data_IF_356951807193
#
_entry.id   IF_356951807193
#
_cell.length_a   1.000
_cell.length_b   1.000
_cell.length_c   1.000
_cell.angle_alpha   90.00
_cell.angle_beta   90.00
_cell.angle_gamma   90.00
#
_symmetry.space_group_name_H-M   'P 1'
#
loop_
_entity.id
_entity.type
_entity.pdbx_description
1 polymer ?
#
# COMPACT_ATOMS: atom_id res chain seq x y z
N UNK A 1 22.51 -14.88 31.48
CA UNK A 1 22.69 -13.68 32.37
C UNK A 1 23.91 -12.73 31.22
N UNK A 2 23.06 -12.27 30.63
CA UNK A 2 23.58 -10.91 29.90
C UNK A 2 22.18 -10.15 29.52
N UNK A 3 22.81 -8.91 30.39
CA UNK A 3 21.48 -7.35 30.50
C UNK A 3 21.51 -6.87 29.40
N UNK A 4 20.35 -7.01 28.55
CA UNK A 4 19.99 -6.25 27.27
C UNK A 4 19.42 -5.02 28.08
N UNK A 5 19.78 -4.32 28.31
CA UNK A 5 19.53 -2.34 28.78
C UNK A 5 19.58 -1.45 27.96
N UNK A 6 18.68 -1.31 26.71
CA UNK A 6 19.45 -0.21 26.10
C UNK A 6 18.40 0.06 25.34
N UNK A 7 17.13 0.22 25.78
CA UNK A 7 15.78 1.22 25.07
C UNK A 7 16.51 2.18 25.01
N UNK A 8 16.85 2.49 23.51
CA UNK A 8 16.90 3.79 23.09
C UNK A 8 15.53 5.08 23.36
N UNK A 9 15.58 5.90 24.21
CA UNK A 9 14.69 6.70 24.59
C UNK A 9 14.83 7.72 22.94
N UNK A 10 14.03 7.15 22.26
CA UNK A 10 13.62 8.51 21.00
C UNK A 10 12.96 9.38 21.71
N UNK A 11 13.72 10.44 22.06
CA UNK A 11 12.85 11.73 22.49
C UNK A 11 12.11 12.06 21.36
N UNK A 12 10.85 11.98 21.78
CA UNK A 12 9.55 12.58 20.82
C UNK A 12 9.75 14.25 20.43
N UNK A 13 9.97 14.52 19.53
CA UNK A 13 9.87 16.30 19.40
C UNK A 13 8.60 16.71 19.49
N UNK A 14 8.92 17.89 20.15
CA UNK A 14 7.56 18.53 20.92
C UNK A 14 6.44 18.23 19.77
N UNK A 15 5.60 17.86 20.19
CA UNK A 15 3.82 18.00 19.54
C UNK A 15 3.34 19.42 19.66
N UNK A 16 3.80 20.33 20.10
CA UNK A 16 3.23 21.56 20.16
C UNK A 16 2.90 22.49 19.07
N UNK A 17 3.76 21.87 17.75
CA UNK A 17 3.45 22.96 17.07
C UNK A 17 2.64 22.40 15.94
N UNK A 18 1.68 23.26 15.57
CA UNK A 18 0.56 22.42 14.57
C UNK A 18 1.15 22.18 12.82
N UNK A 19 0.56 21.22 12.22
CA UNK A 19 0.94 20.90 10.79
C UNK A 19 0.72 21.09 9.92
N UNK A 20 0.88 22.19 9.34
CA UNK A 20 0.84 23.58 8.12
C UNK A 20 0.76 22.66 6.80
N UNK A 21 -0.57 22.45 5.75
CA UNK A 21 -0.31 21.93 4.47
C UNK A 21 -0.30 23.08 3.76
N UNK A 22 0.13 23.06 2.95
CA UNK A 22 0.72 23.90 1.13
C UNK A 22 0.74 23.18 -0.24
N UNK A 23 0.83 23.75 -0.94
CA UNK A 23 0.79 23.31 -2.67
C UNK A 23 2.22 24.66 -3.12
N UNK A 24 3.14 23.52 -3.34
CA UNK A 24 4.59 24.40 -3.28
C UNK A 24 4.08 25.33 -4.64
N UNK A 25 4.65 26.72 -4.46
CA UNK A 25 4.32 27.81 -5.59
C UNK A 25 5.49 28.35 -6.12
N UNK A 26 7.18 28.08 -5.05
CA UNK A 26 8.12 28.45 -5.96
C UNK A 26 9.19 27.60 -6.36
N UNK A 27 9.98 27.71 -6.71
CA UNK A 27 11.26 26.98 -7.25
C UNK A 27 11.82 26.09 -5.70
N UNK A 28 12.37 27.00 -5.05
CA UNK A 28 12.57 26.83 -3.49
C UNK A 28 11.88 25.86 -3.11
N UNK A 29 10.28 26.12 -2.62
CA UNK A 29 9.93 25.03 -1.99
C UNK A 29 9.73 23.90 -2.56
N UNK A 30 9.56 23.89 -4.16
CA UNK A 30 9.82 22.55 -4.75
C UNK A 30 11.28 21.87 -4.82
N UNK A 31 12.37 22.44 -4.40
CA UNK A 31 13.85 21.81 -4.22
C UNK A 31 13.48 21.55 -2.76
N UNK A 32 12.66 21.87 -1.98
CA UNK A 32 12.61 21.25 -0.39
C UNK A 32 12.05 20.09 -0.67
N UNK A 33 10.68 20.03 -1.24
CA UNK A 33 10.18 18.75 -1.48
C UNK A 33 10.74 17.42 -2.28
N UNK A 34 11.81 18.06 -3.11
CA UNK A 34 12.81 17.22 -4.31
C UNK A 34 13.68 16.45 -2.72
N UNK A 35 14.41 17.21 -1.95
CA UNK A 35 15.34 17.01 -1.01
C UNK A 35 14.54 16.00 0.16
N UNK A 36 13.49 16.46 0.42
CA UNK A 36 12.69 15.79 1.41
C UNK A 36 12.49 14.17 0.82
N UNK A 37 11.86 14.15 -0.29
CA UNK A 37 11.57 12.45 -1.38
C UNK A 37 13.13 12.08 -1.27
N UNK A 38 13.96 12.57 -1.47
CA UNK A 38 15.72 12.05 -1.75
C UNK A 38 15.82 10.91 0.20
N UNK A 39 15.57 11.83 1.03
CA UNK A 39 16.30 11.84 2.28
C UNK A 39 15.01 10.93 2.82
N UNK A 40 13.66 10.53 2.43
CA UNK A 40 12.60 9.05 2.57
C UNK A 40 12.87 7.97 1.94
N UNK A 41 13.03 8.42 0.39
CA UNK A 41 12.86 7.21 -0.60
C UNK A 41 14.69 6.53 -0.73
N UNK A 42 15.68 7.00 -0.09
CA UNK A 42 16.56 6.67 -0.07
C UNK A 42 17.11 6.41 0.73
N UNK A 43 17.53 7.52 1.63
CA UNK A 43 18.09 7.62 3.13
C UNK A 43 17.76 6.14 4.14
N UNK A 44 15.99 6.79 4.49
CA UNK A 44 15.30 6.28 5.20
C UNK A 44 14.79 4.92 4.74
N UNK A 45 14.65 4.69 3.85
CA UNK A 45 13.76 3.78 3.01
C UNK A 45 14.42 2.57 1.95
N UNK A 46 15.96 2.64 2.01
CA UNK A 46 17.01 2.19 1.20
C UNK A 46 16.02 1.86 -0.21
N UNK A 47 15.19 2.80 -0.85
CA UNK A 47 14.83 2.81 -2.29
C UNK A 47 15.72 2.89 -3.03
N UNK A 48 15.74 2.96 -4.07
CA UNK A 48 16.54 3.87 -5.55
C UNK A 48 15.65 3.42 -6.85
N UNK A 49 15.15 5.06 -7.16
CA UNK A 49 14.49 4.77 -8.15
C UNK A 49 14.98 5.42 -9.22
N UNK A 50 14.69 5.12 -10.36
CA UNK A 50 15.75 5.23 -12.24
C UNK A 50 16.42 6.78 -11.79
N UNK A 51 15.37 7.79 -11.20
CA UNK A 51 15.73 9.33 -11.68
C UNK A 51 16.30 9.40 -10.66
N UNK A 52 17.16 9.87 -9.75
CA UNK A 52 17.72 10.03 -8.65
C UNK A 52 18.89 10.47 -8.51
N UNK A 53 19.08 12.13 -8.42
CA UNK A 53 20.42 12.72 -8.55
C UNK A 53 20.72 12.75 -7.19
N UNK A 54 21.93 11.49 -7.14
CA UNK A 54 22.67 11.71 -6.00
C UNK A 54 23.44 12.34 -5.23
N UNK A 55 24.56 13.22 -6.93
CA UNK A 55 25.11 14.84 -6.63
C UNK A 55 24.52 15.52 -5.54
N UNK A 56 23.23 15.69 -5.80
CA UNK A 56 22.62 17.08 -5.15
C UNK A 56 21.71 16.42 -4.22
N UNK A 57 21.33 15.30 -4.13
CA UNK A 57 20.57 14.67 -3.21
C UNK A 57 19.32 15.00 -3.19
N UNK A 58 18.55 14.72 -4.23
CA UNK A 58 17.27 15.19 -5.33
C UNK A 58 16.55 14.04 -5.80
N UNK A 59 15.47 14.54 -5.48
CA UNK A 59 14.63 12.82 -6.57
C UNK A 59 13.32 13.54 -7.03
N UNK A 60 13.15 13.91 -7.83
CA UNK A 60 12.10 14.45 -8.73
C UNK A 60 12.57 13.94 -10.31
N UNK A 61 11.10 14.15 -10.71
CA UNK A 61 11.41 13.15 -12.56
C UNK A 61 9.65 14.21 -13.16
N UNK A 62 9.98 14.27 -15.07
CA UNK A 62 9.27 14.83 -15.19
C UNK A 62 7.68 14.68 -15.18
N UNK A 63 7.45 13.90 -14.44
CA UNK A 63 5.75 13.81 -13.93
C UNK A 63 5.89 15.36 -13.23
N UNK A 64 6.99 16.03 -12.04
CA UNK A 64 6.70 17.16 -11.18
C UNK A 64 6.55 18.44 -12.00
N UNK A 65 6.63 18.53 -13.30
CA UNK A 65 7.20 19.91 -13.77
C UNK A 65 5.86 20.21 -13.96
N UNK A 66 4.81 19.31 -14.38
CA UNK A 66 2.99 19.98 -14.33
C UNK A 66 2.18 19.72 -13.11
N UNK A 67 2.97 18.67 -12.10
CA UNK A 67 2.44 18.33 -10.56
C UNK A 67 2.01 19.08 -9.84
N UNK A 68 0.91 19.27 -9.00
CA UNK A 68 0.51 19.95 -7.87
C UNK A 68 1.47 19.05 -6.78
N UNK A 69 2.34 19.98 -5.91
CA UNK A 69 3.01 19.37 -4.95
C UNK A 69 2.52 19.78 -3.61
N UNK A 70 2.02 19.11 -2.93
CA UNK A 70 1.36 19.12 -1.58
C UNK A 70 2.63 18.69 -0.68
N UNK A 71 2.77 19.89 0.03
CA UNK A 71 3.26 19.47 1.57
C UNK A 71 3.18 19.78 2.71
N UNK A 72 3.49 18.88 3.72
CA UNK A 72 3.53 19.09 5.10
C UNK A 72 4.20 19.56 5.70
N UNK A 73 4.42 20.76 6.86
CA UNK A 73 5.00 21.29 7.95
C UNK A 73 4.76 21.45 9.32
N UNK A 74 5.85 21.41 10.34
CA UNK A 74 6.58 21.62 11.35
C UNK A 74 7.06 23.05 11.61
N UNK A 75 6.41 24.24 11.80
CA UNK A 75 7.77 25.13 12.05
C UNK A 75 8.13 25.06 10.51
N UNK A 76 9.39 25.75 10.22
CA UNK A 76 10.02 25.48 8.62
C UNK A 76 10.37 24.16 8.30
N UNK A 77 10.10 23.43 8.72
CA UNK A 77 10.46 21.86 8.41
C UNK A 77 9.72 20.82 7.88
N UNK A 78 10.05 20.50 6.22
CA UNK A 78 9.14 19.74 5.40
C UNK A 78 9.01 18.18 6.07
N UNK A 79 7.87 17.74 6.52
CA UNK A 79 7.51 16.34 6.88
C UNK A 79 7.10 15.64 6.13
N UNK A 80 6.41 15.66 5.02
CA UNK A 80 5.88 15.37 4.33
C UNK A 80 5.86 16.40 2.79
N UNK A 81 4.88 14.78 2.38
CA UNK A 81 4.68 15.33 0.58
C UNK A 81 3.44 14.32 -0.28
N UNK A 82 2.88 14.91 -1.39
CA UNK A 82 1.98 13.77 -1.94
C UNK A 82 2.30 14.81 -3.34
N UNK A 83 2.76 13.56 -4.32
CA UNK A 83 2.42 15.23 -5.44
C UNK A 83 0.85 14.15 -6.38
N UNK A 84 0.38 15.22 -7.18
CA UNK A 84 -0.78 15.05 -7.92
C UNK A 84 -0.73 15.68 -9.10
N UNK A 85 -1.24 14.78 -9.80
CA UNK A 85 -0.86 14.81 -11.21
C UNK A 85 -2.74 14.82 -12.28
N UNK A 86 -2.93 15.90 -12.59
CA UNK A 86 -4.25 16.19 -13.21
C UNK A 86 -4.29 16.52 -14.80
N UNK A 87 -4.88 15.53 -15.27
CA UNK A 87 -4.73 15.53 -17.05
C UNK A 87 -5.58 15.00 -18.30
N UNK A 88 -5.83 15.14 -19.05
CA UNK A 88 -6.25 14.12 -20.03
C UNK A 88 -5.44 12.84 -20.19
N UNK A 89 -5.93 11.46 -20.25
CA UNK A 89 -4.88 10.32 -20.44
C UNK A 89 -4.08 10.25 -21.61
N UNK A 90 -3.38 11.51 -21.99
CA UNK A 90 -2.31 11.36 -23.43
C UNK A 90 -1.40 11.79 -22.68
N UNK A 91 -1.31 13.03 -21.56
CA UNK A 91 -0.36 13.57 -21.05
C UNK A 91 0.16 12.68 -19.57
N UNK A 92 -0.26 11.57 -19.50
CA UNK A 92 0.33 10.52 -18.86
C UNK A 92 1.77 9.75 -19.25
N UNK A 93 2.91 9.71 -18.83
CA UNK A 93 3.52 8.60 -19.22
C UNK A 93 3.23 7.28 -19.77
N UNK A 94 3.53 7.23 -21.21
CA UNK A 94 2.91 5.69 -22.01
C UNK A 94 3.06 4.20 -21.21
N UNK A 95 4.05 4.19 -20.24
CA UNK A 95 4.16 2.94 -19.39
C UNK A 95 2.88 2.85 -18.00
N UNK A 96 2.23 4.22 -17.96
CA UNK A 96 1.27 4.51 -16.93
C UNK A 96 -0.04 4.14 -17.45
N UNK A 97 -0.08 4.93 -18.66
CA UNK A 97 -1.21 4.55 -19.29
C UNK A 97 -1.66 2.75 -19.53
N UNK A 98 -0.64 2.08 -19.83
CA UNK A 98 -0.46 0.67 -20.05
C UNK A 98 -0.70 0.16 -18.82
N UNK A 99 -0.02 -0.15 -17.63
CA UNK A 99 -0.03 -0.91 -16.35
C UNK A 99 -1.01 -0.47 -15.60
N UNK A 100 -1.64 0.65 -15.65
CA UNK A 100 -3.10 1.15 -15.12
C UNK A 100 -4.10 0.81 -16.15
N UNK A 101 -3.78 0.61 -17.10
CA UNK A 101 -5.11 0.25 -17.95
C UNK A 101 -5.89 1.45 -18.90
N UNK A 102 -5.46 2.75 -18.86
CA UNK A 102 -5.82 4.03 -18.90
C UNK A 102 -6.86 4.31 -20.44
N UNK A 103 -6.57 3.35 -21.01
CA UNK A 103 -7.11 3.36 -22.22
C UNK A 103 -8.41 2.70 -22.22
N UNK A 104 -8.53 2.01 -21.26
CA UNK A 104 -10.08 1.56 -21.66
C UNK A 104 -11.44 2.89 -21.00
N UNK A 105 -10.88 3.73 -20.10
CA UNK A 105 -10.99 4.93 -18.79
C UNK A 105 -11.93 5.74 -20.24
N UNK A 106 -10.82 5.50 -21.42
CA UNK A 106 -11.36 7.13 -22.75
C UNK A 106 -12.96 7.17 -22.67
N UNK A 107 -13.51 5.43 -22.86
CA UNK A 107 -14.91 5.97 -23.46
C UNK A 107 -15.26 6.47 -22.20
N UNK A 108 -15.36 6.49 -21.32
CA UNK A 108 -16.11 7.46 -20.04
C UNK A 108 -16.29 8.46 -20.08
N UNK A 109 -14.87 9.36 -21.12
CA UNK A 109 -14.99 10.82 -21.27
C UNK A 109 -15.79 11.49 -22.56
N UNK A 110 -16.06 10.03 -23.39
CA UNK A 110 -16.41 10.84 -24.60
C UNK A 110 -18.14 11.61 -24.62
N UNK A 111 -17.72 12.54 -25.15
CA UNK A 111 -18.68 13.93 -25.23
C UNK A 111 -18.50 14.28 -24.15
N UNK A 112 -17.92 14.03 -22.90
CA UNK A 112 -17.83 14.92 -22.14
C UNK A 112 -16.95 16.28 -21.90
N UNK A 113 -17.41 17.09 -21.56
CA UNK A 113 -16.49 18.60 -21.16
C UNK A 113 -15.25 18.54 -20.73
N UNK A 114 -15.31 18.03 -19.50
CA UNK A 114 -14.01 17.72 -18.16
C UNK A 114 -13.48 15.92 -18.54
N UNK A 115 -12.17 15.77 -19.40
CA UNK A 115 -11.54 15.24 -19.33
C UNK A 115 -10.42 14.19 -18.57
N UNK A 116 -10.34 15.10 -17.56
CA UNK A 116 -9.21 15.26 -16.39
C UNK A 116 -9.36 13.53 -15.66
N UNK A 117 -8.02 12.65 -15.77
CA UNK A 117 -7.48 11.89 -13.94
C UNK A 117 -7.33 12.23 -13.72
N UNK A 118 -7.32 11.47 -12.64
CA UNK A 118 -5.66 12.11 -11.90
C UNK A 118 -4.84 10.98 -11.71
N UNK A 119 -3.44 11.79 -10.92
CA UNK A 119 -2.68 10.40 -10.53
C UNK A 119 -1.58 10.78 -8.76
N UNK A 120 -2.17 10.40 -8.02
CA UNK A 120 -1.57 10.28 -6.84
C UNK A 120 -0.44 9.85 -6.89
N UNK A 121 1.17 10.15 -6.60
CA UNK A 121 1.94 9.45 -6.40
C UNK A 121 2.92 10.31 -5.16
N UNK A 122 4.49 9.43 -4.94
CA UNK A 122 5.25 10.32 -3.95
C UNK A 122 4.45 10.58 -2.99
N UNK A 123 3.41 9.95 -1.86
CA UNK A 123 2.77 10.24 -1.16
C UNK A 123 3.57 9.84 0.23
N UNK A 124 4.58 10.18 0.89
CA UNK A 124 5.23 10.17 2.03
C UNK A 124 5.34 10.90 3.33
N UNK A 125 5.80 10.62 4.43
CA UNK A 125 5.75 11.57 5.75
C UNK A 125 6.99 10.34 6.30
N UNK A 126 8.09 11.18 6.82
CA UNK A 126 9.50 11.25 7.69
C UNK A 126 8.81 9.77 8.65
N UNK A 127 9.59 9.58 8.90
CA UNK A 127 9.67 8.42 9.90
C UNK A 127 9.12 8.62 11.03
N UNK A 128 10.12 10.03 12.05
CA UNK A 128 8.82 10.75 13.15
C UNK A 128 7.77 10.86 13.37
N UNK A 129 7.02 11.29 11.89
CA UNK A 129 5.70 12.13 11.83
C UNK A 129 5.06 10.74 11.15
N UNK A 130 5.14 9.67 11.01
CA UNK A 130 4.51 8.85 10.03
C UNK A 130 3.04 8.14 10.95
N UNK A 131 2.96 8.61 12.23
CA UNK A 131 1.68 8.32 12.99
C UNK A 131 0.96 9.87 13.93
N UNK A 132 1.80 10.91 12.92
CA UNK A 132 1.17 11.48 13.28
C UNK A 132 -0.22 12.36 11.99
N UNK A 133 -1.02 13.36 12.29
CA UNK A 133 -2.27 13.29 11.47
C UNK A 133 -1.21 14.11 9.90
N UNK A 134 -0.30 14.11 9.42
CA UNK A 134 0.64 14.89 8.53
C UNK A 134 -0.14 13.25 6.92
N UNK A 135 -0.12 12.27 7.29
CA UNK A 135 -0.53 11.46 6.55
C UNK A 135 -1.80 11.88 5.52
N UNK A 136 -3.15 11.95 7.03
CA UNK A 136 -4.48 12.07 6.65
C UNK A 136 -4.93 13.71 5.79
N UNK A 137 -3.87 14.50 6.70
CA UNK A 137 -3.73 15.85 5.81
C UNK A 137 -3.43 15.88 4.76
N UNK A 138 -2.84 15.66 4.26
CA UNK A 138 -2.15 15.34 2.81
C UNK A 138 -2.92 14.63 1.95
N UNK A 139 -3.55 13.86 2.04
CA UNK A 139 -4.03 12.95 1.36
C UNK A 139 -5.82 13.67 1.24
N UNK A 140 -6.32 14.20 2.43
CA UNK A 140 -7.26 15.24 2.39
C UNK A 140 -7.33 16.45 1.15
N UNK A 141 -6.02 16.70 1.54
CA UNK A 141 -6.04 18.14 0.95
C UNK A 141 -6.22 17.50 -0.55
N UNK A 142 -5.62 16.57 -1.14
CA UNK A 142 -5.40 15.60 -2.43
C UNK A 142 -7.17 15.74 -2.92
N UNK A 143 -7.79 15.35 -2.02
CA UNK A 143 -9.30 14.27 -2.49
C UNK A 143 -9.39 15.69 -2.45
N UNK A 144 -9.63 17.10 -1.62
CA UNK A 144 -10.00 18.46 -1.93
C UNK A 144 -9.80 18.98 -3.46
N UNK A 145 -8.42 18.73 -3.66
CA UNK A 145 -8.53 19.20 -5.20
C UNK A 145 -8.75 18.32 -6.23
N UNK A 146 -9.49 16.92 -6.16
CA UNK A 146 -9.59 16.44 -6.87
C UNK A 146 -11.43 16.84 -7.02
N UNK A 147 -12.03 16.84 -6.12
CA UNK A 147 -13.18 17.63 -5.74
C UNK A 147 -13.70 18.87 -6.34
N UNK A 148 -12.70 20.14 -6.39
CA UNK A 148 -12.54 21.06 -6.67
C UNK A 148 -12.27 21.26 -8.60
N UNK A 149 -11.23 20.52 -8.95
CA UNK A 149 -11.46 20.62 -10.67
C UNK A 149 -12.43 19.31 -11.65
N UNK A 150 -13.33 18.77 -9.94
CA UNK A 150 -13.90 17.59 -10.81
C UNK A 150 -13.30 16.33 -11.58
N UNK A 151 -12.42 16.01 -10.79
CA UNK A 151 -11.93 14.58 -11.23
C UNK A 151 -12.70 13.46 -10.96
N UNK A 152 -12.91 12.84 -12.01
CA UNK A 152 -14.23 11.64 -11.56
C UNK A 152 -13.04 10.05 -11.05
N UNK A 153 -11.51 10.17 -11.54
CA UNK A 153 -10.89 8.91 -11.11
C UNK A 153 -9.58 9.15 -11.09
N UNK A 154 -9.26 8.74 -9.94
CA UNK A 154 -7.37 9.05 -9.10
C UNK A 154 -6.97 7.69 -9.46
N UNK A 155 -5.92 7.38 -9.94
CA UNK A 155 -5.29 6.26 -10.42
C UNK A 155 -3.85 6.47 -9.95
N UNK A 156 -3.62 4.84 -9.11
CA UNK A 156 -2.13 4.60 -9.05
C UNK A 156 -1.62 3.67 -8.70
N UNK A 157 -0.71 3.05 -8.15
CA UNK A 157 0.19 1.96 -7.80
C UNK A 157 0.25 1.85 -6.41
N UNK A 158 0.21 0.94 -5.35
CA UNK A 158 -0.26 0.35 -4.31
C UNK A 158 0.62 -0.74 -3.83
N UNK A 159 2.41 -0.48 -3.30
CA UNK A 159 2.56 -1.88 -2.46
C UNK A 159 1.26 -2.62 -1.54
N UNK A 160 1.27 -4.16 -1.59
CA UNK A 160 0.58 -5.13 -0.95
C UNK A 160 -0.11 -4.51 0.70
N UNK A 161 1.18 -4.44 1.04
CA UNK A 161 1.21 -4.28 2.56
C UNK A 161 0.51 -2.84 2.79
N UNK A 162 0.13 -1.82 2.56
CA UNK A 162 -0.85 -0.69 2.05
C UNK A 162 -2.62 -0.80 1.62
N UNK A 163 -2.13 -1.92 0.94
CA UNK A 163 -3.84 -2.07 0.80
C UNK A 163 -4.96 -1.78 1.55
N UNK A 164 -5.04 -2.48 2.62
CA UNK A 164 -6.05 -2.19 3.46
C UNK A 164 -5.96 -0.95 4.08
N UNK A 165 -4.84 0.21 3.79
CA UNK A 165 -4.96 1.48 4.10
C UNK A 165 -5.55 2.05 3.38
N UNK A 166 -5.23 1.96 1.94
CA UNK A 166 -6.30 2.29 0.69
C UNK A 166 -7.64 2.08 0.92
N UNK A 167 -8.04 0.77 0.77
CA UNK A 167 -9.06 0.46 0.75
C UNK A 167 -10.26 1.28 1.87
N UNK A 168 -9.70 1.46 3.33
CA UNK A 168 -10.08 2.31 4.37
C UNK A 168 -10.48 4.09 3.99
N UNK A 169 -9.60 4.13 2.81
CA UNK A 169 -9.62 5.69 2.33
C UNK A 169 -10.81 5.70 0.98
N UNK A 170 -11.24 4.55 1.00
CA UNK A 170 -12.01 4.51 -0.74
C UNK A 170 -12.24 4.20 -1.83
N UNK A 171 -10.20 3.44 -2.13
CA UNK A 171 -9.63 3.13 -3.32
C UNK A 171 -10.32 1.50 -3.16
N UNK A 172 -10.06 1.37 -4.80
CA UNK A 172 -11.09 0.06 -4.84
C UNK A 172 -9.34 -0.45 -5.95
N UNK A 173 -9.10 -2.12 -5.65
CA UNK A 173 -7.77 -2.65 -6.77
C UNK A 173 -8.84 -2.88 -7.68
N UNK A 174 -7.88 -2.86 -9.36
CA UNK A 174 -8.07 -3.22 -9.94
C UNK A 174 -7.31 -3.78 -11.22
N UNK A 175 -7.26 -4.42 -11.94
CA UNK A 175 -6.54 -4.98 -12.97
C UNK A 175 -5.40 -6.11 -12.43
N UNK A 176 -4.21 -6.12 -13.45
CA UNK A 176 -2.97 -6.89 -12.78
C UNK A 176 -2.13 -6.04 -12.18
N UNK A 177 -1.04 -6.69 -11.39
CA UNK A 177 -0.16 -6.04 -10.47
C UNK A 177 0.99 -5.74 -11.54
N UNK A 178 1.45 -4.98 -11.05
CA UNK A 178 2.35 -4.82 -12.38
C UNK A 178 3.86 -4.00 -11.12
N UNK A 179 5.60 -4.34 -11.64
CA UNK A 179 6.02 -3.95 -11.09
C UNK A 179 6.70 -2.57 -11.96
N UNK A 180 7.12 -1.92 -10.75
CA UNK A 180 7.98 0.15 -10.72
C UNK A 180 9.47 -0.39 -10.53
N UNK A 181 10.12 -0.62 -11.34
CA UNK A 181 11.71 0.06 -10.51
C UNK A 181 11.90 0.85 -9.49
N UNK A 182 12.17 -0.11 -8.63
CA UNK A 182 13.05 0.97 -7.33
C UNK A 182 11.53 1.06 -6.42
N UNK A 183 10.22 0.71 -6.28
CA UNK A 183 9.42 0.41 -5.67
C UNK A 183 8.56 -1.74 -5.62
N UNK A 184 9.01 -2.04 -6.03
CA UNK A 184 8.97 -3.52 -6.38
C UNK A 184 7.45 -3.77 -6.72
N UNK A 185 6.78 -4.80 -6.38
CA UNK A 185 5.57 -5.20 -7.53
C UNK A 185 4.37 -4.09 -6.31
N UNK A 186 3.12 -3.53 -7.29
CA UNK A 186 2.15 -2.83 -6.88
C UNK A 186 1.02 -3.71 -7.49
N UNK A 187 0.16 -3.20 -6.56
CA UNK A 187 -1.40 -3.52 -7.45
C UNK A 187 -1.72 -2.09 -7.87
N UNK A 188 -2.91 -1.94 -8.59
CA UNK A 188 -3.54 -0.60 -9.48
C UNK A 188 -4.64 -0.62 -8.48
N UNK A 189 -4.40 0.82 -7.93
CA UNK A 189 -5.44 1.29 -7.35
C UNK A 189 -6.60 2.31 -7.99
N UNK A 190 -7.61 2.60 -8.28
CA UNK A 190 -8.23 3.53 -8.54
C UNK A 190 -9.21 4.17 -6.99
N UNK A 191 -9.30 5.43 -7.13
CA UNK A 191 -10.42 6.56 -6.35
C UNK A 191 -11.65 6.95 -7.14
N UNK A 192 -12.27 6.21 -7.14
CA UNK A 192 -13.57 7.12 -7.87
C UNK A 192 -14.36 8.43 -6.83
N UNK A 193 -13.79 9.27 -6.88
CA UNK A 193 -14.07 10.76 -6.21
C UNK A 193 -15.53 11.01 -6.37
N UNK A 194 -16.12 10.26 -6.68
CA UNK A 194 -18.01 10.73 -6.64
C UNK A 194 -18.52 9.51 -5.51
N UNK A 195 -17.85 8.54 -5.61
CA UNK A 195 -19.15 7.44 -5.23
C UNK A 195 -19.17 7.37 -3.74
N UNK A 196 -19.68 8.45 -3.25
CA UNK A 196 -19.99 8.97 -1.60
C UNK A 196 -20.92 7.26 -1.23
N UNK A 197 -21.37 6.08 -1.79
CA UNK A 197 -21.79 5.28 -1.18
C UNK A 197 -20.93 4.13 -0.63
N UNK A 198 -19.67 3.98 -1.42
CA UNK A 198 -18.43 2.92 -1.43
C UNK A 198 -17.76 3.94 -0.03
N UNK A 199 -17.58 5.30 -0.03
CA UNK A 199 -17.24 5.99 0.98
C UNK A 199 -17.81 5.87 2.26
N UNK A 200 -18.77 6.03 2.37
CA UNK A 200 -19.63 5.39 3.27
C UNK A 200 -19.47 3.98 3.49
N UNK A 201 -19.62 3.33 2.77
CA UNK A 201 -19.28 1.94 2.81
C UNK A 201 -17.89 1.28 4.13
N UNK A 202 -17.12 2.10 3.25
CA UNK A 202 -15.77 1.37 3.68
C UNK A 202 -15.64 2.34 5.00
N UNK A 203 -16.11 3.18 5.91
CA UNK A 203 -16.01 4.58 6.41
C UNK A 203 -15.44 5.31 6.61
N UNK A 204 -14.59 5.93 5.28
CA UNK A 204 -13.87 6.84 4.74
C UNK A 204 -13.49 7.96 5.60
N UNK A 205 -12.01 8.01 5.50
CA UNK A 205 -12.53 9.78 6.79
C UNK A 205 -13.12 10.66 5.69
N UNK A 206 -12.89 10.85 3.92
CA UNK A 206 -13.03 11.47 3.20
C UNK A 206 -14.71 11.93 3.27
N UNK A 207 -15.46 10.96 3.69
CA UNK A 207 -16.47 11.12 3.31
C UNK A 207 -17.36 12.80 4.33
N UNK A 208 -16.66 13.19 5.00
CA UNK A 208 -17.04 14.27 5.20
C UNK A 208 -16.87 15.64 4.33
N UNK A 209 -15.83 15.27 3.69
CA UNK A 209 -15.36 16.49 2.59
C UNK A 209 -16.41 16.06 1.72
N UNK A 210 -16.49 15.28 1.52
CA UNK A 210 -17.43 14.06 0.02
C UNK A 210 -18.79 14.78 -0.01
N UNK A 211 -19.16 14.71 1.25
CA UNK A 211 -20.74 15.42 1.33
C UNK A 211 -20.94 17.27 0.90
N UNK A 212 -19.82 17.89 0.81
CA UNK A 212 -19.83 19.03 0.52
C UNK A 212 -20.20 19.36 -0.72
N UNK A 213 -19.78 18.35 -1.54
CA UNK A 213 -19.66 18.52 -3.18
C UNK A 213 -21.17 18.00 -3.54
N UNK A 214 -21.80 18.74 -4.00
CA UNK A 214 -23.13 18.84 -4.74
C UNK A 214 -23.53 18.23 -6.38
N UNK A 215 -23.90 16.79 -6.31
CA UNK A 215 -23.76 16.32 -8.27
C UNK A 215 -22.72 15.37 -8.06
N UNK A 216 -22.50 14.83 -6.92
CA UNK A 216 -22.00 13.71 -6.83
C UNK A 216 -23.14 12.26 -7.14
N UNK A 217 -22.74 12.06 -8.00
CA UNK A 217 -23.46 10.83 -8.58
C UNK A 217 -23.02 9.23 -8.54
N UNK A 218 -23.47 7.92 -8.26
CA UNK A 218 -22.93 6.88 -8.46
C UNK A 218 -22.86 6.67 -10.34
N UNK A 219 -22.91 6.84 -11.27
CA UNK A 219 -22.70 6.69 -12.34
C UNK A 219 -20.94 6.77 -12.72
N UNK A 220 -19.93 7.44 -12.27
CA UNK A 220 -18.56 6.54 -12.36
C UNK A 220 -18.75 5.56 -12.21
N UNK A 221 -19.14 5.34 -10.56
CA UNK A 221 -18.87 3.68 -10.36
C UNK A 221 -19.16 3.28 -10.98
N UNK A 222 -20.80 2.69 -11.78
CA UNK A 222 -21.55 1.91 -12.18
C UNK A 222 -20.59 1.62 -13.59
N UNK A 223 -20.98 2.84 -14.26
CA UNK A 223 -19.73 2.97 -15.74
C UNK A 223 -18.18 1.97 -14.96
N UNK A 224 -17.24 1.87 -14.22
CA UNK A 224 -16.11 1.73 -13.77
C UNK A 224 -16.23 0.28 -13.21
N UNK A 225 -17.39 -0.17 -12.91
CA UNK A 225 -17.61 -1.71 -12.48
C UNK A 225 -17.92 -1.86 -13.71
N UNK A 226 -18.75 -1.91 -14.33
CA UNK A 226 -19.44 -2.62 -15.85
C UNK A 226 -17.79 -2.89 -16.76
N UNK A 227 -16.95 -1.80 -17.11
CA UNK A 227 -15.67 -2.00 -17.36
C UNK A 227 -14.44 -2.45 -16.88
N UNK A 228 -14.57 -2.21 -15.49
CA UNK A 228 -13.31 -3.35 -14.72
C UNK A 228 -14.33 -4.59 -13.98
N UNK A 229 -15.15 -5.36 -14.44
CA UNK A 229 -15.40 -6.48 -14.04
C UNK A 229 -14.89 -7.20 -13.09
N UNK A 230 -13.72 -7.40 -12.86
CA UNK A 230 -12.34 -8.34 -12.36
C UNK A 230 -12.67 -7.89 -11.10
N UNK A 231 -12.93 -6.89 -10.69
CA UNK A 231 -12.82 -5.97 -9.26
C UNK A 231 -14.06 -6.65 -8.50
N UNK A 232 -14.77 -6.82 -9.16
CA UNK A 232 -16.14 -8.25 -8.05
C UNK A 232 -15.29 -9.34 -7.42
N UNK A 233 -14.39 -9.80 -8.26
CA UNK A 233 -14.08 -11.40 -7.51
C UNK A 233 -12.34 -10.80 -6.69
N UNK A 234 -12.53 -9.53 -6.47
CA UNK A 234 -11.38 -9.12 -5.45
C UNK A 234 -12.13 -9.03 -3.77
N UNK A 235 -11.73 -9.74 -3.15
CA UNK A 235 -12.33 -9.27 -1.43
C UNK A 235 -11.37 -8.04 -1.17
N UNK A 236 -12.60 -6.83 -0.42
CA UNK A 236 -12.32 -5.78 0.06
C UNK A 236 -12.30 -6.19 1.68
N UNK A 237 -11.03 -5.98 2.13
CA UNK A 237 -10.53 -6.22 3.47
C UNK A 237 -11.79 -5.15 4.23
N UNK A 238 -12.29 -4.11 3.98
CA UNK A 238 -12.72 -3.14 5.02
C UNK A 238 -14.75 -3.32 4.98
N UNK A 239 -14.70 -4.22 3.25
CA UNK A 239 -16.42 -4.59 3.17
C UNK A 239 -16.49 -6.20 3.32
N UNK A 240 -15.73 -7.08 3.57
CA UNK A 240 -15.36 -8.53 4.25
C UNK A 240 -15.90 -7.99 5.76
N UNK A 241 -16.56 -9.28 6.42
CA UNK A 241 -16.87 -10.05 7.60
C UNK A 241 -15.82 -10.77 8.07
N UNK A 242 -15.46 -10.97 9.21
CA UNK A 242 -14.21 -11.93 10.03
C UNK A 242 -15.22 -13.54 9.67
N UNK A 243 -16.24 -13.68 9.33
CA UNK A 243 -16.99 -15.19 9.17
C UNK A 243 -16.82 -15.13 7.68
N UNK A 244 -17.39 -14.24 6.85
CA UNK A 244 -16.83 -14.29 5.29
C UNK A 244 -15.47 -14.38 5.00
N UNK A 245 -14.48 -13.78 5.41
CA UNK A 245 -13.25 -14.00 5.13
C UNK A 245 -12.37 -15.40 5.99
N UNK A 246 -13.03 -16.15 7.53
CA UNK A 246 -12.70 -16.87 7.58
C UNK A 246 -13.05 -18.04 6.71
N UNK A 247 -14.34 -18.53 6.23
CA UNK A 247 -15.06 -19.35 5.33
C UNK A 247 -13.91 -19.66 4.32
N UNK A 248 -13.53 -18.32 3.87
CA UNK A 248 -12.71 -18.05 2.38
C UNK A 248 -11.44 -18.61 2.59
N UNK A 249 -10.90 -18.38 3.79
CA UNK A 249 -9.66 -18.98 4.14
C UNK A 249 -9.61 -20.55 4.02
N UNK A 250 -10.83 -20.96 5.10
CA UNK A 250 -10.70 -22.28 4.80
C UNK A 250 -11.43 -23.37 3.52
N UNK A 251 -11.60 -22.65 2.55
CA UNK A 251 -11.91 -23.08 1.83
C UNK A 251 -10.82 -23.16 0.71
N UNK A 252 -10.09 -22.16 0.67
CA UNK A 252 -8.94 -21.94 -0.04
C UNK A 252 -7.99 -23.28 0.29
N UNK A 253 -7.77 -23.28 2.03
CA UNK A 253 -6.61 -24.04 1.98
C UNK A 253 -6.90 -25.37 2.61
N UNK A 254 -8.14 -25.75 2.14
CA UNK A 254 -8.73 -27.43 2.39
C UNK A 254 -8.75 -27.56 3.99
N UNK A 255 -8.43 -26.87 4.89
CA UNK A 255 -8.58 -27.23 6.45
C UNK A 255 -8.43 -25.81 7.27
N UNK A 256 -9.28 -26.07 8.13
CA UNK A 256 -8.65 -25.58 9.32
C UNK A 256 -7.39 -24.18 9.31
N UNK A 257 -7.50 -23.06 8.89
CA UNK A 257 -6.30 -21.78 9.37
C UNK A 257 -4.96 -22.17 10.17
N UNK A 258 -5.78 -22.17 11.16
CA UNK A 258 -4.93 -22.44 12.83
C UNK A 258 -3.73 -23.94 12.67
N UNK A 259 -4.58 -24.50 11.75
CA UNK A 259 -3.87 -25.84 11.53
C UNK A 259 -3.48 -26.33 10.38
N UNK A 260 -3.63 -24.95 9.41
CA UNK A 260 -2.41 -25.53 8.23
C UNK A 260 -1.56 -24.45 8.27
N UNK A 261 -1.76 -23.31 8.24
CA UNK A 261 -0.72 -22.08 8.47
C UNK A 261 0.04 -22.22 9.56
N UNK A 262 1.40 -22.69 9.26
CA UNK A 262 2.37 -23.10 10.28
C UNK A 262 2.74 -21.68 11.23
N UNK A 263 2.89 -20.32 10.88
CA UNK A 263 2.92 -19.20 11.52
C UNK A 263 1.63 -19.23 12.55
N UNK A 264 0.23 -19.64 12.79
CA UNK A 264 -0.91 -19.66 13.40
C UNK A 264 -0.32 -21.03 14.35
N UNK A 265 0.14 -22.14 14.05
CA UNK A 265 0.23 -23.27 15.08
C UNK A 265 0.08 -22.99 16.55
N UNK A 266 -0.67 -23.56 17.47
CA UNK A 266 -1.07 -23.35 18.96
C UNK A 266 -1.82 -21.98 19.13
N UNK A 267 -2.58 -21.73 18.03
CA UNK A 267 -3.63 -20.30 18.33
C UNK A 267 -5.07 -21.40 18.45
N UNK A 268 -6.22 -20.52 19.18
CA UNK A 268 -7.43 -20.99 18.91
C UNK A 268 -7.73 -20.60 17.64
N UNK A 269 -9.14 -20.96 17.31
CA UNK A 269 -9.71 -20.83 16.14
C UNK A 269 -10.42 -19.51 16.21
N UNK A 270 -10.68 -18.59 17.64
CA UNK A 270 -11.00 -17.58 17.58
C UNK A 270 -9.46 -16.78 17.19
N UNK A 271 -8.87 -16.66 18.07
CA UNK A 271 -7.49 -15.86 17.97
C UNK A 271 -7.27 -15.69 16.56
N UNK A 272 -6.95 -16.82 15.88
CA UNK A 272 -6.92 -17.23 14.43
C UNK A 272 -7.36 -16.25 13.02
N UNK A 273 -8.38 -16.50 13.86
CA UNK A 273 -9.81 -15.74 12.85
C UNK A 273 -9.71 -14.47 13.50
N UNK A 274 -9.66 -13.77 14.13
CA UNK A 274 -9.66 -11.74 14.65
C UNK A 274 -8.35 -11.37 14.21
N UNK A 275 -6.98 -12.72 14.12
CA UNK A 275 -6.04 -11.90 13.76
C UNK A 275 -5.92 -11.81 12.44
N UNK A 276 -6.03 -12.83 11.62
CA UNK A 276 -6.44 -12.69 10.20
C UNK A 276 -7.47 -11.94 9.54
N UNK A 277 -8.65 -11.58 10.05
CA UNK A 277 -9.52 -10.32 9.75
C UNK A 277 -8.87 -8.88 10.07
N UNK A 278 -8.37 -8.66 11.30
CA UNK A 278 -7.97 -7.38 11.67
C UNK A 278 -6.53 -7.28 10.56
N UNK A 279 -5.52 -8.19 10.16
CA UNK A 279 -4.58 -8.02 9.95
C UNK A 279 -4.12 -7.89 8.26
N UNK A 280 -4.76 -8.41 7.78
CA UNK A 280 -4.62 -9.08 6.08
C UNK A 280 -5.42 -8.51 5.40
N UNK A 281 -4.92 -8.72 4.24
CA UNK A 281 -5.32 -8.51 2.93
C UNK A 281 -5.10 -9.88 2.29
N UNK A 282 -6.17 -10.17 1.51
CA UNK A 282 -5.97 -11.29 -0.22
C UNK A 282 -5.58 -10.55 -1.39
N UNK A 283 -4.38 -10.85 -1.84
CA UNK A 283 -3.96 -10.41 -3.07
C UNK A 283 -3.45 -11.58 -3.89
N UNK A 284 -3.99 -11.29 -5.35
CA UNK A 284 -4.13 -12.35 -6.47
C UNK A 284 -2.76 -12.12 -7.10
N UNK A 285 -2.24 -12.97 -7.17
CA UNK A 285 -0.56 -12.83 -8.06
C UNK A 285 -0.58 -13.92 -9.38
N UNK A 286 -0.32 -13.02 -10.80
CA UNK A 286 0.16 -14.29 -11.91
C UNK A 286 0.88 -14.66 -12.30
N UNK A 287 1.16 -15.98 -12.69
CA UNK A 287 2.81 -16.06 -12.75
C UNK A 287 3.81 -15.44 -13.64
N UNK A 288 4.72 -15.20 -13.06
CA UNK A 288 5.99 -14.60 -13.68
C UNK A 288 6.07 -13.00 -12.63
N UNK A 289 5.05 -12.95 -11.75
CA UNK A 289 5.12 -11.92 -10.71
C UNK A 289 6.33 -12.00 -9.36
N UNK A 290 6.97 -11.27 -9.41
CA UNK A 290 8.29 -11.01 -8.67
C UNK A 290 7.41 -10.44 -7.35
N UNK A 291 7.26 -11.26 -6.23
CA UNK A 291 6.47 -10.89 -4.96
C UNK A 291 7.28 -9.81 -4.20
N UNK A 292 8.39 -10.55 -4.00
CA UNK A 292 9.62 -9.93 -3.30
C UNK A 292 10.90 -10.14 -3.82
N UNK A 293 11.28 -9.06 -4.25
CA UNK A 293 13.02 -8.56 -4.68
C UNK A 293 13.86 -8.80 -3.39
N UNK A 294 15.13 -9.58 -4.02
CA UNK A 294 15.96 -9.52 -2.92
C UNK A 294 16.71 -8.01 -2.70
N UNK A 295 17.69 -7.70 -1.45
CA UNK A 295 17.76 -6.41 -1.64
C UNK A 295 16.83 -4.84 -1.18
N UNK A 296 15.39 -5.49 -1.55
CA UNK A 296 14.34 -4.48 -1.14
C UNK A 296 14.21 -4.46 0.61
N UNK A 297 13.36 -3.41 1.29
CA UNK A 297 13.04 -3.23 2.13
C UNK A 297 11.72 -4.23 2.40
N UNK A 298 11.56 -4.77 3.44
CA UNK A 298 10.20 -5.39 3.70
C UNK A 298 9.51 -5.10 4.31
N UNK A 299 8.04 -4.60 4.65
CA UNK A 299 6.86 -4.13 5.40
C UNK A 299 6.17 -5.39 5.51
N UNK A 300 5.95 -6.43 5.12
CA UNK A 300 4.81 -7.38 5.52
C UNK A 300 5.14 -9.00 5.29
N UNK A 301 4.77 -9.37 6.11
CA UNK A 301 4.74 -10.48 6.31
C UNK A 301 3.87 -11.32 5.34
N UNK A 302 3.90 -13.28 4.46
CA UNK A 302 3.19 -13.14 3.08
C UNK A 302 2.67 -14.74 3.96
N UNK A 303 1.58 -15.06 3.49
CA UNK A 303 1.52 -16.71 3.47
C UNK A 303 0.54 -17.29 1.92
N UNK A 304 0.86 -18.24 1.65
CA UNK A 304 0.23 -19.05 0.52
C UNK A 304 -0.81 -19.45 0.87
N UNK A 305 -1.99 -19.71 -0.04
CA UNK A 305 -3.00 -19.79 0.31
C UNK A 305 -3.30 -21.06 -0.76
N UNK A 306 -3.17 -20.21 -2.30
CA UNK A 306 -3.55 -21.66 -3.29
C UNK A 306 -2.20 -20.82 -4.19
N UNK A 307 -2.18 -21.81 -5.14
CA UNK A 307 -0.86 -22.20 -6.20
C UNK A 307 0.37 -22.40 -5.91
N UNK A 308 1.42 -21.41 -6.65
CA UNK A 308 2.80 -22.43 -6.06
C UNK A 308 4.35 -21.25 -6.32
N UNK A 309 4.67 -21.00 -5.82
CA UNK A 309 5.59 -19.89 -5.64
C UNK A 309 7.21 -20.32 -6.01
N UNK A 310 7.91 -20.02 -6.15
CA UNK A 310 9.49 -20.58 -5.98
C UNK A 310 10.38 -19.30 -5.24
N UNK A 311 10.72 -19.31 -3.95
CA UNK A 311 11.73 -18.62 -3.19
C UNK A 311 13.13 -19.11 -4.03
N UNK A 312 14.11 -18.12 -3.84
CA UNK A 312 15.57 -18.07 -4.80
C UNK A 312 16.60 -17.54 -3.69
N UNK A 313 17.52 -17.72 -3.39
CA UNK A 313 18.31 -17.93 -2.38
C UNK A 313 19.58 -16.51 -3.38
N UNK A 314 20.98 -16.48 -2.73
CA UNK A 314 22.16 -16.21 -2.95
C UNK A 314 22.66 -16.53 -3.75
N UNK A 315 23.09 -18.02 -3.93
CA UNK A 315 23.67 -19.26 -4.49
C UNK A 315 22.50 -19.40 -5.72
N UNK A 316 21.67 -19.32 -5.93
CA UNK A 316 20.77 -19.86 -6.85
C UNK A 316 19.80 -21.18 -6.33
N UNK A 317 19.79 -21.70 -4.87
CA UNK A 317 19.02 -22.46 -4.39
C UNK A 317 17.34 -22.32 -4.80
N UNK A 318 16.80 -23.17 -5.19
CA UNK A 318 15.15 -22.74 -5.31
C UNK A 318 14.16 -23.31 -4.13
N UNK A 319 13.75 -23.13 -3.32
CA UNK A 319 12.79 -23.53 -2.82
C UNK A 319 11.08 -23.61 -3.42
N UNK A 320 10.69 -24.57 -3.06
CA UNK A 320 8.97 -24.47 -3.40
C UNK A 320 8.34 -24.07 -2.29
N UNK A 321 7.29 -22.76 -2.52
CA UNK A 321 6.51 -22.86 -0.75
C UNK A 321 5.29 -23.33 -1.38
N UNK A 322 4.59 -24.23 -0.45
CA UNK A 322 3.39 -24.50 -0.26
C UNK A 322 2.35 -24.07 0.27
N UNK A 323 1.27 -24.53 -0.23
CA UNK A 323 -0.24 -23.50 0.39
C UNK A 323 -0.17 -23.40 1.98
N UNK A 324 -0.04 -22.54 3.10
CA UNK A 324 0.14 -22.78 4.29
C UNK A 324 1.32 -22.27 4.88
N UNK A 325 2.38 -22.16 4.27
CA UNK A 325 3.72 -21.90 4.04
C UNK A 325 3.50 -20.47 3.99
N UNK A 326 4.61 -19.60 5.28
CA UNK A 326 4.85 -18.35 5.21
C UNK A 326 6.27 -18.14 4.20
N UNK A 327 6.58 -16.49 3.94
CA UNK A 327 7.65 -16.14 3.62
C UNK A 327 7.77 -14.63 4.00
N UNK A 328 8.60 -14.24 4.12
CA UNK A 328 9.28 -12.88 3.49
C UNK A 328 8.75 -12.19 5.80
N UNK A 329 9.09 -13.06 6.24
CA UNK A 329 8.70 -12.79 7.57
C UNK A 329 9.96 -12.00 8.14
N UNK A 330 10.22 -11.35 8.02
CA UNK A 330 11.71 -10.18 8.19
C UNK A 330 10.51 -9.08 8.46
N UNK A 331 9.60 -9.29 6.90
CA UNK A 331 9.15 -7.67 7.67
C UNK A 331 8.17 -7.21 8.73
N UNK A 332 7.92 -8.52 9.88
CA UNK A 332 7.36 -8.43 10.86
C UNK A 332 7.99 -8.28 12.02
N UNK A 333 9.25 -8.94 11.66
CA UNK A 333 10.55 -9.78 13.35
C UNK A 333 11.34 -8.77 13.28
N UNK A 334 11.97 -7.62 11.80
CA UNK A 334 13.45 -7.40 12.13
C UNK A 334 12.93 -6.24 11.09
N UNK A 335 13.68 -5.39 11.15
CA UNK A 335 14.02 -4.13 10.12
C UNK A 335 14.76 -4.78 9.37
N UNK A 336 14.81 -5.65 8.65
CA UNK A 336 16.56 -6.26 7.84
C UNK A 336 15.56 -6.12 5.76
N UNK A 337 16.81 -6.18 5.31
CA UNK A 337 16.32 -6.22 3.74
C UNK A 337 16.30 -7.55 3.42
N UNK A 338 15.30 -7.54 2.05
CA UNK A 338 14.75 -9.11 1.71
C UNK A 338 15.90 -10.10 1.63
N UNK A 339 15.99 -11.46 1.66
CA UNK A 339 17.43 -11.97 1.77
C UNK A 339 16.97 -13.20 0.26
N UNK A 340 16.09 -12.91 0.00
CA UNK A 340 15.44 -13.93 -1.16
C UNK A 340 15.07 -13.28 -1.74
N UNK A 341 15.04 -14.06 -3.22
CA UNK A 341 13.90 -13.37 -4.20
C UNK A 341 12.85 -14.37 -4.07
N UNK A 342 10.92 -13.72 -4.15
CA UNK A 342 9.93 -14.91 -4.38
C UNK A 342 8.97 -14.18 -5.53
N UNK A 343 9.03 -15.36 -6.55
CA UNK A 343 8.23 -15.47 -7.54
C UNK A 343 7.32 -16.33 -7.43
N UNK A 344 5.87 -15.40 -8.78
CA UNK A 344 4.57 -16.95 -8.91
C UNK A 344 4.78 -17.60 -9.76
N UNK A 345 5.10 -19.16 -9.58
CA UNK A 345 5.32 -20.05 -10.79
C UNK A 345 4.15 -20.36 -11.76
N UNK A 346 2.87 -20.50 -10.55
CA UNK A 346 1.49 -20.41 -11.40
C UNK A 346 0.96 -19.09 -10.79
N UNK A 347 -0.36 -18.70 -11.11
CA UNK A 347 -1.37 -17.81 -10.46
C UNK A 347 -1.34 -18.36 -8.96
N UNK A 348 -1.63 -17.70 -8.02
CA UNK A 348 -1.76 -17.85 -6.96
C UNK A 348 -2.30 -16.69 -6.13
N UNK A 349 -3.00 -17.08 -5.06
CA UNK A 349 -3.07 -16.30 -3.66
C UNK A 349 -2.89 -16.21 -2.44
N UNK A 350 -2.27 -15.21 -2.39
CA UNK A 350 -1.30 -15.03 -0.45
C UNK A 350 -2.77 -14.21 0.21
N UNK A 351 -1.94 -14.57 1.48
CA UNK A 351 -2.66 -13.29 2.28
C UNK A 351 -1.41 -12.05 2.69
N UNK A 352 -1.81 -11.24 3.23
CA UNK A 352 -0.36 -9.99 3.34
C UNK A 352 -1.09 -9.57 4.53
N UNK A 353 0.57 -9.63 5.42
CA UNK A 353 -0.05 -9.01 6.66
C UNK A 353 1.42 -7.94 6.71
N UNK A 354 0.57 -6.73 6.98
CA UNK A 354 1.41 -5.41 7.26
C UNK A 354 1.97 -5.25 8.19
N UNK A 355 3.49 -4.90 8.60
CA UNK A 355 3.84 -4.28 9.66
C UNK A 355 3.37 -3.72 10.56
N UNK A 356 2.55 -2.78 10.11
CA UNK A 356 1.87 -1.65 10.97
C UNK A 356 0.61 -2.57 11.23
N UNK A 357 -0.16 -3.47 10.92
CA UNK A 357 -1.53 -3.89 11.19
C UNK A 357 -1.06 -4.61 12.36
N UNK A 358 0.44 -5.54 12.25
CA UNK A 358 0.86 -6.41 12.80
C UNK A 358 1.30 -6.16 14.55
N UNK A 359 2.14 -4.78 14.29
CA UNK A 359 2.57 -4.00 15.59
C UNK A 359 1.03 -3.21 16.57
N UNK A 360 0.09 -2.76 15.33
CA UNK A 360 -0.70 -2.08 16.41
C UNK A 360 -2.02 -3.00 16.90
N UNK A 361 -2.27 -4.66 16.38
CA UNK A 361 -2.78 -5.75 16.59
C UNK A 361 -1.52 -6.21 17.93
N UNK A 362 -0.53 -6.24 18.35
CA UNK A 362 0.37 -6.54 19.35
C UNK A 362 0.34 -5.90 20.47
N UNK A 363 -0.13 -4.76 20.43
CA UNK A 363 -0.46 -3.40 21.91
C UNK A 363 -1.85 -3.81 22.16
N UNK A 364 -2.49 -4.61 21.62
CA UNK A 364 -3.53 -5.32 22.61
C UNK A 364 -4.13 -6.90 22.41
N UNK A 365 -2.73 -7.44 22.08
CA UNK A 365 -2.67 -9.16 21.76
C UNK A 365 -1.75 -9.86 21.91
N UNK A 366 -0.54 -9.09 22.74
CA UNK A 366 0.83 -9.29 23.33
C UNK A 366 0.89 -10.71 23.37
N UNK A 367 0.32 -11.63 23.77
CA UNK A 367 0.39 -13.45 23.98
C UNK A 367 0.05 -14.10 22.46
N UNK A 368 -1.01 -13.53 21.62
CA UNK A 368 -1.32 -14.00 20.10
C UNK A 368 0.16 -13.85 19.51
N UNK A 369 0.36 -12.39 19.32
CA UNK A 369 1.61 -12.03 18.37
C UNK A 369 2.69 -12.53 18.68
N UNK A 370 3.16 -12.85 20.15
CA UNK A 370 4.66 -13.51 20.22
C UNK A 370 4.37 -15.30 20.22
N UNK A 371 3.20 -16.10 20.33
CA UNK A 371 3.39 -17.01 19.62
C UNK A 371 3.29 -17.40 17.95
N UNK A 372 2.61 -16.46 17.77
CA UNK A 372 3.13 -16.58 15.94
C UNK A 372 4.82 -15.86 15.83
N UNK A 373 5.01 -14.63 15.95
CA UNK A 373 6.68 -14.54 16.00
C UNK A 373 7.57 -15.66 16.40
N UNK A 374 7.25 -16.71 17.41
CA UNK A 374 8.01 -17.64 18.01
C UNK A 374 7.61 -18.70 16.75
N UNK A 375 6.46 -19.36 15.92
CA UNK A 375 6.45 -19.86 15.11
C UNK A 375 6.57 -19.65 13.80
N UNK A 376 7.23 -17.93 13.41
CA UNK A 376 7.72 -17.90 12.21
C UNK A 376 9.39 -17.89 12.09
N UNK A 377 9.87 -17.61 13.78
CA UNK A 377 11.18 -18.18 14.28
C UNK A 377 11.77 -19.57 13.64
N UNK A 378 10.59 -20.44 13.94
CA UNK A 378 10.87 -22.03 14.43
C UNK A 378 10.77 -22.64 13.14
N UNK A 379 9.91 -21.66 11.85
CA UNK A 379 9.96 -22.03 10.42
C UNK A 379 10.82 -21.73 9.91
N UNK A 380 11.66 -20.44 10.38
CA UNK A 380 12.54 -20.32 9.78
C UNK A 380 14.11 -20.70 9.62
N UNK A 381 14.21 -22.25 9.52
CA UNK A 381 15.04 -22.85 8.99
C UNK A 381 15.04 -24.12 7.75
N UNK A 382 15.36 -24.69 7.08
CA UNK A 382 16.86 -24.53 7.01
C UNK A 382 17.40 -23.95 4.71
N UNK A 383 18.10 -23.50 5.12
CA UNK A 383 19.00 -23.89 3.57
C UNK A 383 20.35 -24.28 4.09
#
# INVERSE_FOLDING_TARGET
MKTYQHAAVVEIANQDESIQIGIAATDEERAEIYRLRYRIYIEEMGRDPISTDHENKLLFDDMDRWAHLIYAKVGNEYIGTMRINMGPIDQFPQEMIRVLSLDRVRDFFQGRENRLIGSSTKLMVSQQYRNSAAFHLLTAKGYELYCNHHVRFNFGGCNFYLLRLYELMGCRRFGKNFVDPGYGILTPIVWIIDDIDHLKAVRSPFLRIARKYKGFTSESAEWFLKEFPEVSEMINSQLTTEIKLWEFFCSRLGGMPQTVISALQGLSESEASDFLYRCSVVVKCHSGDQIISRGMASEALYILLSGSLAEVDQVGAKRLVEPGQHFGEIGVLDSTVQKFDVEAVSDAEIVVISRQYFRKYTMSHLQITNQISQNLLNSSHDF
#
